data_IF_080539174640
#
_entry.id   IF_080539174640
#
_cell.length_a   1.000
_cell.length_b   1.000
_cell.length_c   1.000
_cell.angle_alpha   90.00
_cell.angle_beta   90.00
_cell.angle_gamma   90.00
#
_symmetry.space_group_name_H-M   'P 1'
#
loop_
_entity.id
_entity.type
_entity.pdbx_description
1 polymer ?
#
# COMPACT_ATOMS: atom_id res chain seq x y z
N UNK A 1 5.18 7.37 -3.60
CA UNK A 1 6.33 6.17 -3.75
C UNK A 1 5.90 5.08 -4.32
N UNK A 2 6.56 4.63 -5.22
CA UNK A 2 6.34 2.91 -5.69
C UNK A 2 7.61 1.86 -5.78
N UNK A 3 7.78 1.20 -6.08
CA UNK A 3 8.89 -0.06 -5.66
C UNK A 3 8.37 -0.59 -7.64
N UNK A 4 9.66 0.34 -8.09
CA UNK A 4 9.39 0.39 -9.77
C UNK A 4 9.84 -1.28 -10.01
N UNK A 5 10.77 -1.89 -9.36
CA UNK A 5 11.29 -3.35 -9.80
C UNK A 5 11.67 -4.22 -8.72
N UNK A 6 11.49 -5.14 -8.46
CA UNK A 6 12.39 -6.07 -7.50
C UNK A 6 12.73 -7.46 -7.90
N UNK A 7 14.10 -7.56 -7.95
CA UNK A 7 14.54 -9.02 -8.42
C UNK A 7 15.38 -9.45 -6.77
N UNK A 8 14.98 -10.77 -6.82
CA UNK A 8 15.38 -11.68 -5.61
C UNK A 8 16.16 -12.51 -6.31
N UNK A 9 17.46 -13.00 -5.41
CA UNK A 9 17.60 -14.37 -5.55
C UNK A 9 17.06 -15.39 -5.41
N UNK A 10 17.11 -16.89 -6.39
CA UNK A 10 15.89 -17.56 -6.02
C UNK A 10 17.24 -18.59 -4.64
N UNK A 11 16.66 -19.03 -3.76
CA UNK A 11 17.49 -20.01 -2.95
C UNK A 11 17.66 -21.64 -3.74
N UNK A 12 17.09 -22.18 -4.38
CA UNK A 12 17.00 -22.95 -5.16
C UNK A 12 18.14 -23.25 -6.11
N UNK A 13 18.40 -22.22 -6.81
CA UNK A 13 20.25 -22.45 -7.62
C UNK A 13 20.56 -20.65 -8.12
N UNK A 14 19.98 -19.84 -7.10
CA UNK A 14 21.20 -18.68 -6.72
C UNK A 14 20.68 -18.13 -8.30
N UNK A 15 19.34 -17.98 -8.93
CA UNK A 15 19.21 -17.34 -9.89
C UNK A 15 19.11 -15.97 -9.86
N UNK A 16 18.80 -14.49 -10.17
CA UNK A 16 18.10 -13.28 -10.11
C UNK A 16 17.05 -13.56 -10.47
N UNK A 17 15.79 -13.77 -10.16
CA UNK A 17 14.53 -13.42 -10.99
C UNK A 17 13.88 -12.21 -10.64
N UNK A 18 13.36 -11.31 -11.11
CA UNK A 18 12.59 -10.55 -11.10
C UNK A 18 11.07 -10.95 -10.65
N UNK A 19 10.51 -10.74 -9.75
CA UNK A 19 9.75 -11.04 -8.89
C UNK A 19 8.58 -9.34 -8.91
N UNK A 20 8.57 -8.37 -9.53
CA UNK A 20 7.93 -7.28 -9.76
C UNK A 20 8.38 -6.52 -10.82
N UNK A 21 7.69 -6.77 -12.22
CA UNK A 21 8.21 -6.12 -13.65
C UNK A 21 7.59 -4.68 -13.35
N UNK A 22 8.90 -3.59 -13.85
CA UNK A 22 8.83 -2.19 -14.13
C UNK A 22 7.42 -1.88 -15.49
N UNK A 23 6.44 -2.45 -14.87
CA UNK A 23 5.35 -2.05 -16.51
C UNK A 23 4.34 -1.49 -16.53
N UNK A 24 3.88 -0.95 -15.20
CA UNK A 24 2.70 -0.65 -14.85
C UNK A 24 3.02 0.77 -13.97
N UNK A 25 1.97 1.76 -14.25
CA UNK A 25 1.97 3.24 -13.35
C UNK A 25 1.54 2.81 -12.09
N UNK A 26 1.06 2.10 -11.77
CA UNK A 26 0.44 1.16 -10.33
C UNK A 26 1.49 -0.02 -9.93
N UNK A 27 2.34 -0.50 -10.28
CA UNK A 27 2.80 -1.60 -9.90
C UNK A 27 3.59 -0.97 -8.74
N UNK A 28 3.72 -2.18 -7.68
CA UNK A 28 4.74 -1.58 -6.47
C UNK A 28 4.08 -0.60 -5.55
N UNK A 29 3.06 0.33 -5.65
CA UNK A 29 2.52 1.27 -5.00
C UNK A 29 2.12 1.51 -3.79
N UNK A 30 2.54 2.29 -3.10
CA UNK A 30 2.39 2.42 -1.51
C UNK A 30 0.84 2.71 -1.57
N UNK A 31 -0.43 2.72 -0.42
CA UNK A 31 -1.74 3.17 -0.61
C UNK A 31 -1.95 4.00 0.71
N UNK A 32 -2.20 5.27 0.70
CA UNK A 32 -2.84 5.48 2.23
C UNK A 32 -3.44 6.95 1.62
N UNK A 33 -4.84 7.26 2.41
CA UNK A 33 -4.86 6.53 3.89
C UNK A 33 -5.90 5.59 3.64
N UNK A 34 -5.96 5.30 2.69
CA UNK A 34 -7.27 3.84 1.72
C UNK A 34 -6.66 2.79 0.98
N UNK A 35 -6.56 1.65 1.00
CA UNK A 35 -6.34 0.24 -0.31
C UNK A 35 -7.48 0.50 -0.82
N UNK A 36 -7.12 0.11 -2.00
CA UNK A 36 -7.80 -0.48 -3.00
C UNK A 36 -9.37 0.47 -3.13
N UNK A 37 -10.45 0.52 -3.33
CA UNK A 37 -11.41 1.05 -3.79
C UNK A 37 -12.48 1.48 -2.56
N UNK A 38 -12.82 3.00 -2.26
CA UNK A 38 -13.84 3.22 -1.46
C UNK A 38 -15.38 3.74 -3.09
N UNK A 39 -15.75 2.73 -2.37
CA UNK A 39 -17.50 2.82 -3.00
C UNK A 39 -18.15 4.13 -3.30
N UNK A 40 -18.42 4.76 -4.52
CA UNK A 40 -19.07 5.53 -5.02
C UNK A 40 -17.83 7.11 -4.22
N UNK A 41 -17.04 6.78 -3.41
CA UNK A 41 -15.78 7.72 -2.83
C UNK A 41 -16.43 7.99 -1.50
N UNK A 42 -17.41 7.78 -0.75
CA UNK A 42 -17.79 8.13 0.60
C UNK A 42 -17.30 7.33 1.54
N UNK A 43 -17.44 7.31 2.65
CA UNK A 43 -17.25 6.40 3.70
C UNK A 43 -17.76 7.20 5.33
N UNK A 44 -17.89 5.98 5.83
CA UNK A 44 -18.57 7.12 6.94
C UNK A 44 -17.64 6.58 8.45
N UNK A 45 -16.80 7.61 9.32
CA UNK A 45 -16.19 7.43 10.22
C UNK A 45 -16.82 8.17 11.71
N UNK A 46 -17.11 7.71 13.18
CA UNK A 46 -17.67 8.61 13.79
C UNK A 46 -18.82 8.87 13.92
N UNK A 47 -19.88 8.56 13.00
CA UNK A 47 -21.48 9.32 12.26
C UNK A 47 -21.61 10.49 11.82
N UNK A 48 -19.85 10.72 10.95
CA UNK A 48 -19.91 12.05 9.91
C UNK A 48 -19.42 11.22 8.82
N UNK A 49 -20.17 11.20 7.64
CA UNK A 49 -19.89 11.12 6.19
C UNK A 49 -19.47 11.88 5.26
N UNK A 50 -18.25 11.36 4.65
CA UNK A 50 -16.75 12.48 4.21
C UNK A 50 -16.85 11.67 2.89
N UNK A 51 -16.73 12.59 1.65
CA UNK A 51 -16.82 12.24 0.12
C UNK A 51 -15.30 12.85 -0.50
N UNK A 52 -14.42 11.72 -0.91
CA UNK A 52 -13.16 11.62 -1.52
C UNK A 52 -13.53 12.56 -2.81
N UNK A 53 -14.60 12.20 -3.55
CA UNK A 53 -14.82 12.45 -4.46
C UNK A 53 -16.30 13.32 -5.02
N UNK A 54 -16.88 13.41 -6.12
CA UNK A 54 -18.23 13.98 -6.49
C UNK A 54 -19.27 13.14 -6.58
N UNK A 55 -18.67 11.28 -5.93
CA UNK A 55 -19.19 10.26 -6.27
C UNK A 55 -19.99 9.77 -7.44
N UNK A 56 -19.24 10.11 -8.33
CA UNK A 56 -19.91 9.89 -9.85
C UNK A 56 -18.80 8.39 -10.39
N UNK A 57 -17.66 8.08 -9.12
CA UNK A 57 -17.17 6.68 -9.26
C UNK A 57 -16.39 5.97 -8.12
N UNK A 58 -15.43 5.52 -8.14
CA UNK A 58 -14.59 4.69 -6.51
C UNK A 58 -13.89 5.56 -6.62
N UNK A 59 -13.65 5.81 -5.45
CA UNK A 59 -12.19 6.82 -4.86
C UNK A 59 -11.61 5.84 -4.85
N UNK A 60 -9.94 5.96 -5.47
CA UNK A 60 -9.18 4.37 -6.08
C UNK A 60 -7.70 4.55 -5.53
N UNK A 61 -6.85 3.72 -4.45
CA UNK A 61 -5.54 3.90 -4.15
C UNK A 61 -4.73 4.82 -3.45
N UNK A 62 -5.64 5.95 -2.37
CA UNK A 62 -5.53 6.64 -1.38
C UNK A 62 -5.36 7.66 -2.17
N UNK A 63 -4.52 9.08 -1.24
CA UNK A 63 -4.49 10.53 -1.30
C UNK A 63 -3.00 10.91 -1.48
N UNK A 64 -2.17 9.55 -1.56
CA UNK A 64 -0.44 9.89 -1.50
C UNK A 64 -0.05 10.32 -2.96
N UNK A 65 0.76 11.31 -2.53
CA UNK A 65 1.32 12.44 -3.71
C UNK A 65 2.12 10.94 -4.72
N UNK A 66 2.51 11.80 -6.13
CA UNK A 66 2.77 10.15 -7.01
C UNK A 66 4.58 10.15 -6.47
N UNK A 67 4.89 11.34 -5.83
CA UNK A 67 6.65 11.33 -5.52
C UNK A 67 6.75 11.75 -3.71
N UNK A 68 6.81 10.95 -3.09
CA UNK A 68 6.98 10.84 -1.75
C UNK A 68 8.87 11.45 -1.32
N UNK A 69 9.12 11.90 -0.53
CA UNK A 69 10.24 12.43 0.44
C UNK A 69 11.16 11.04 0.69
N UNK A 70 12.41 10.58 0.42
CA UNK A 70 13.05 10.18 1.19
C UNK A 70 13.48 10.81 2.42
N UNK A 71 13.25 10.45 3.74
CA UNK A 71 13.65 10.94 4.80
C UNK A 71 14.49 10.21 5.56
N UNK A 72 14.80 8.78 5.02
CA UNK A 72 16.34 8.32 5.91
C UNK A 72 16.54 7.38 4.76
N UNK A 73 17.63 6.95 4.81
CA UNK A 73 18.41 5.61 4.02
C UNK A 73 19.69 5.19 4.61
N UNK A 74 19.83 3.97 4.68
CA UNK A 74 20.92 3.22 5.22
C UNK A 74 21.26 2.14 3.98
N UNK A 75 22.44 1.66 3.55
CA UNK A 75 22.93 0.81 2.67
C UNK A 75 24.72 0.38 3.74
N UNK A 76 24.35 -1.05 3.67
CA UNK A 76 25.01 -1.69 4.77
C UNK A 76 25.25 -3.22 3.75
N UNK A 77 26.83 -3.75 3.98
CA UNK A 77 26.89 -5.07 3.43
C UNK A 77 25.85 -6.23 3.69
N UNK A 78 24.85 -6.88 3.08
CA UNK A 78 24.13 -7.56 3.33
C UNK A 78 22.33 -6.51 3.56
N UNK A 79 22.40 -5.58 3.39
CA UNK A 79 20.86 -5.05 3.61
C UNK A 79 20.99 -3.34 3.52
N UNK A 80 19.94 -2.81 2.96
CA UNK A 80 19.54 -1.47 2.63
C UNK A 80 18.16 -1.49 2.96
N UNK A 81 18.27 0.17 3.19
CA UNK A 81 16.82 0.37 3.73
C UNK A 81 16.56 1.68 3.70
N UNK A 82 15.28 2.23 3.07
CA UNK A 82 14.84 3.75 2.89
C UNK A 82 13.46 4.07 3.10
N UNK A 83 13.67 5.06 3.52
CA UNK A 83 12.05 5.64 4.27
C UNK A 83 11.60 6.80 3.34
N UNK A 84 10.29 6.40 2.83
CA UNK A 84 9.53 7.51 2.50
C UNK A 84 8.41 7.93 3.32
N UNK A 85 7.88 9.28 3.39
CA UNK A 85 7.18 10.10 4.17
C UNK A 85 6.42 10.93 4.03
N UNK A 86 5.08 10.86 4.48
CA UNK A 86 4.21 11.92 4.07
C UNK A 86 3.09 12.25 5.34
N UNK A 87 2.45 13.56 5.32
CA UNK A 87 1.58 13.98 6.24
C UNK A 87 0.37 14.45 5.53
N UNK A 88 -0.86 13.39 5.63
CA UNK A 88 -1.47 14.24 5.47
C UNK A 88 -2.36 15.27 6.66
N UNK A 89 -2.34 16.70 6.15
CA UNK A 89 -2.19 17.74 7.15
C UNK A 89 -3.69 18.02 7.44
N UNK A 90 -4.71 17.38 7.05
CA UNK A 90 -6.14 17.87 6.75
C UNK A 90 -6.66 18.53 6.29
N UNK A 91 -6.07 19.12 5.30
CA UNK A 91 -6.69 20.26 4.12
C UNK A 91 -7.62 19.64 2.89
N UNK A 92 -7.60 18.44 3.02
CA UNK A 92 -8.59 17.75 2.14
C UNK A 92 -9.97 17.72 2.49
N UNK A 93 -10.65 17.84 1.84
CA UNK A 93 -12.45 17.80 2.59
C UNK A 93 -12.54 16.64 2.60
N UNK A 94 -12.23 15.70 1.80
CA UNK A 94 -12.63 14.51 1.77
C UNK A 94 -11.90 13.56 2.68
N UNK A 95 -10.80 14.07 2.81
CA UNK A 95 -9.96 13.17 4.61
C UNK A 95 -9.77 14.42 5.61
N UNK A 96 -10.44 15.00 6.20
CA UNK A 96 -9.96 16.44 6.80
C UNK A 96 -9.55 15.63 8.29
N UNK A 97 -8.07 14.80 7.95
CA UNK A 97 -7.44 14.33 9.24
C UNK A 97 -5.97 14.33 8.80
N UNK A 98 -5.31 14.96 9.67
CA UNK A 98 -3.84 15.20 10.20
C UNK A 98 -3.22 13.68 10.96
N UNK A 99 -2.02 12.65 9.48
CA UNK A 99 -1.57 12.37 9.92
C UNK A 99 -0.37 11.60 9.22
N UNK A 100 0.19 11.29 9.90
CA UNK A 100 1.85 10.93 9.13
C UNK A 100 2.19 9.95 9.23
N UNK A 101 2.90 9.68 8.45
CA UNK A 101 3.56 7.81 8.03
C UNK A 101 4.54 8.06 7.00
N UNK A 102 5.05 6.67 7.66
CA UNK A 102 6.48 6.23 7.18
C UNK A 102 6.43 5.24 6.32
N UNK A 103 6.56 5.00 5.43
CA UNK A 103 6.95 3.79 4.74
C UNK A 103 8.54 3.05 4.71
N UNK A 104 8.87 2.79 5.60
CA UNK A 104 10.41 1.93 5.59
C UNK A 104 10.31 0.16 4.63
N UNK A 105 10.94 0.44 3.80
CA UNK A 105 11.38 -0.27 2.76
C UNK A 105 12.49 -0.71 3.00
N UNK A 106 12.83 -2.21 3.27
CA UNK A 106 14.26 -2.98 3.97
C UNK A 106 14.51 -4.25 2.92
N UNK A 107 15.35 -4.33 2.51
CA UNK A 107 16.05 -5.91 1.44
C UNK A 107 17.22 -5.97 2.38
N UNK A 108 17.29 -7.10 2.55
CA UNK A 108 18.24 -7.86 3.25
C UNK A 108 18.16 -9.60 2.69
N UNK A 109 18.92 -10.42 3.46
CA UNK A 109 19.07 -11.97 3.69
C UNK A 109 17.82 -12.42 3.39
N UNK A 110 17.16 -11.95 4.65
CA UNK A 110 15.79 -12.76 4.81
C UNK A 110 14.38 -12.56 3.44
N UNK A 111 14.48 -11.04 2.72
CA UNK A 111 14.16 -10.90 1.72
C UNK A 111 13.79 -9.94 2.42
N UNK A 112 12.55 -9.17 1.05
CA UNK A 112 11.91 -7.66 1.10
C UNK A 112 10.88 -7.44 2.34
N UNK A 113 11.11 -6.37 2.80
CA UNK A 113 9.78 -5.81 4.03
C UNK A 113 9.56 -4.69 3.76
N UNK A 114 8.09 -3.82 3.98
CA UNK A 114 7.69 -2.77 4.04
C UNK A 114 6.80 -2.68 5.26
N UNK A 115 7.67 -1.90 6.22
CA UNK A 115 7.26 -1.75 7.39
C UNK A 115 6.29 0.05 7.47
N UNK A 116 4.91 -0.12 7.33
CA UNK A 116 4.52 1.36 7.89
C UNK A 116 4.27 1.86 8.99
N UNK A 117 4.32 2.88 9.57
CA UNK A 117 3.93 3.53 10.86
C UNK A 117 3.31 4.46 10.61
N UNK A 118 1.78 4.75 10.78
CA UNK A 118 1.08 5.67 10.66
C UNK A 118 0.88 6.61 12.31
N UNK A 119 0.90 7.98 12.52
CA UNK A 119 0.61 8.37 13.62
C UNK A 119 -0.12 9.61 13.76
N UNK A 120 -1.72 9.35 14.56
CA UNK A 120 -2.38 10.51 13.92
C UNK A 120 -1.67 11.68 15.56
N UNK A 121 -1.57 12.86 14.24
CA UNK A 121 -1.28 14.02 14.42
C UNK A 121 -2.13 15.12 15.84
N UNK A 122 -3.51 14.56 15.14
CA UNK A 122 -4.24 15.38 15.61
C UNK A 122 -4.25 15.33 17.26
N UNK A 123 -4.54 16.55 17.94
CA UNK A 123 -4.80 16.26 19.51
C UNK A 123 -5.93 16.17 19.94
N UNK A 124 -6.40 15.04 20.54
CA UNK A 124 -8.20 15.04 21.15
C UNK A 124 -8.99 14.02 20.28
N UNK A 125 -8.46 13.88 18.41
CA UNK A 125 -9.32 13.30 17.13
C UNK A 125 -9.00 12.21 17.44
N UNK A 126 -9.99 10.97 16.53
CA UNK A 126 -9.45 10.04 16.09
C UNK A 126 -9.38 10.14 14.50
N UNK A 127 -8.40 9.44 13.37
CA UNK A 127 -8.49 9.50 12.57
C UNK A 127 -8.66 7.99 11.90
N UNK A 128 -9.44 7.78 10.94
CA UNK A 128 -9.54 6.58 10.14
C UNK A 128 -8.52 6.61 8.96
N UNK A 129 -8.07 5.28 9.40
CA UNK A 129 -6.41 4.64 8.12
C UNK A 129 -5.94 3.49 8.20
N UNK A 130 -6.20 3.17 6.42
CA UNK A 130 -5.65 2.29 6.33
C UNK A 130 -4.69 2.03 5.08
N UNK A 131 -4.17 1.18 5.08
CA UNK A 131 -3.06 1.15 4.08
C UNK A 131 -2.47 0.09 3.36
N UNK A 132 -2.39 -0.13 2.39
CA UNK A 132 -1.98 -0.92 1.30
C UNK A 132 -0.39 -1.26 0.41
N UNK A 133 -0.25 -2.18 -0.14
CA UNK A 133 0.79 -1.99 -0.75
C UNK A 133 0.36 -2.93 -2.54
N UNK A 134 0.63 -2.47 -3.47
CA UNK A 134 -0.27 -2.62 -4.92
C UNK A 134 0.89 -3.80 -5.76
N UNK A 135 2.05 -5.09 -5.03
CA UNK A 135 2.55 -5.43 -5.84
C UNK A 135 2.31 -5.96 -7.02
N UNK A 136 3.00 -6.49 -8.21
CA UNK A 136 3.22 -7.42 -9.16
C UNK A 136 4.00 -8.39 -9.47
N UNK A 137 3.27 -9.63 -9.45
CA UNK A 137 4.39 -10.48 -9.32
C UNK A 137 4.77 -11.11 -10.72
N UNK A 138 6.18 -11.49 -10.73
CA UNK A 138 6.42 -12.67 -12.10
C UNK A 138 6.67 -13.78 -11.78
N UNK A 139 5.18 -14.43 -11.67
CA UNK A 139 5.11 -15.93 -11.39
C UNK A 139 5.35 -17.01 -12.64
N UNK A 140 5.33 -17.09 -13.69
CA UNK A 140 5.47 -17.52 -15.25
C UNK A 140 4.05 -18.08 -15.65
N UNK A 141 3.85 -19.23 -15.21
CA UNK A 141 1.98 -19.39 -15.42
C UNK A 141 1.31 -19.35 -14.04
N UNK A 142 0.53 -18.45 -14.07
CA UNK A 142 -0.35 -17.93 -13.55
C UNK A 142 -1.75 -19.30 -12.94
N UNK A 143 -1.72 -19.78 -14.02
CA UNK A 143 -2.89 -21.05 -13.44
C UNK A 143 -2.11 -22.19 -12.50
N UNK A 144 -1.10 -22.25 -12.07
CA UNK A 144 -0.33 -23.14 -11.17
C UNK A 144 0.17 -22.25 -10.49
N UNK A 145 -0.30 -20.99 -10.36
CA UNK A 145 0.61 -20.15 -9.14
C UNK A 145 -0.35 -20.50 -8.14
N UNK A 146 0.23 -20.35 -6.82
CA UNK A 146 0.22 -20.86 -5.24
C UNK A 146 0.57 -19.26 -4.41
N UNK A 147 -0.65 -18.69 -3.85
CA UNK A 147 -0.64 -17.62 -2.76
C UNK A 147 -0.86 -18.35 -1.60
N UNK A 148 0.30 -18.32 -0.56
CA UNK A 148 0.63 -18.57 0.95
C UNK A 148 0.25 -17.61 1.66
N UNK A 149 -0.66 -17.41 2.39
CA UNK A 149 -0.87 -16.68 3.27
C UNK A 149 -0.87 -16.99 5.09
N UNK A 150 -0.33 -16.03 6.11
CA UNK A 150 -0.67 -16.83 7.06
C UNK A 150 -1.43 -16.96 7.39
N UNK A 151 -2.27 -18.24 8.58
CA UNK A 151 -3.33 -18.58 8.36
C UNK A 151 -4.17 -17.46 9.56
N UNK A 152 -3.67 -16.72 9.96
CA UNK A 152 -4.31 -15.66 10.85
C UNK A 152 -4.56 -14.29 10.16
N UNK A 153 -4.27 -14.54 8.56
CA UNK A 153 -4.73 -13.30 7.86
C UNK A 153 -5.76 -13.53 7.43
N UNK A 154 -6.96 -12.55 7.63
CA UNK A 154 -8.60 -12.85 6.68
C UNK A 154 -8.40 -11.91 5.37
N UNK A 155 -9.15 -12.13 4.65
CA UNK A 155 -9.11 -11.93 3.05
C UNK A 155 -11.10 -11.59 3.18
N UNK A 156 -10.34 -10.82 2.39
CA UNK A 156 -12.53 -9.92 1.80
C UNK A 156 -12.70 -10.78 0.12
N UNK A 157 -13.72 -11.52 0.20
CA UNK A 157 -13.80 -11.78 -1.31
C UNK A 157 -14.63 -10.63 -2.10
N UNK A 158 -13.62 -9.90 -3.12
CA UNK A 158 -14.65 -8.79 -3.98
C UNK A 158 -15.72 -9.39 -4.46
N UNK A 159 -16.12 -8.43 -4.96
CA UNK A 159 -17.82 -8.50 -6.05
C UNK A 159 -17.30 -9.09 -7.39
N UNK A 160 -17.99 -9.58 -7.86
CA UNK A 160 -17.67 -10.32 -9.49
C UNK A 160 -17.24 -9.40 -9.81
N UNK A 161 -16.44 -7.81 -9.88
CA UNK A 161 -16.14 -7.13 -10.66
C UNK A 161 -14.65 -6.66 -10.51
N UNK A 162 -14.28 -7.48 -8.94
CA UNK A 162 -12.85 -7.49 -8.37
C UNK A 162 -12.60 -6.47 -7.72
N UNK A 163 -13.47 -5.88 -7.69
CA UNK A 163 -12.87 -4.17 -7.46
C UNK A 163 -13.78 -3.57 -5.59
N UNK A 164 -14.72 -4.53 -5.12
CA UNK A 164 -14.86 -3.74 -4.25
C UNK A 164 -15.10 -4.88 -3.18
N UNK A 165 -14.76 -5.06 -1.50
CA UNK A 165 -15.20 -6.20 -0.91
C UNK A 165 -16.50 -6.27 -1.25
N UNK A 166 -16.78 -7.89 -1.09
CA UNK A 166 -18.32 -8.41 -1.41
C UNK A 166 -18.78 -8.53 0.66
N UNK A 167 -20.29 -7.85 0.28
CA UNK A 167 -20.44 -7.73 1.85
C UNK A 167 -21.50 -9.47 1.90
N UNK A 168 -20.12 -9.90 2.91
CA UNK A 168 -21.12 -11.23 4.01
C UNK A 168 -22.20 -10.96 4.75
#
# INVERSE_FOLDING_TARGET
>A
GAVSGLALLSKANGELRTVQPHRTAQAGTVMAPFANRVKNGSYSFQGTTYHLNDGSSHAMHGLLPAELPCTASTIRPGAASVTLSHTFDGSNPGYPFAVAVDFCYTLDQDGFRIDVTARNVMEGSAAPFMCGWHPWFCVGDTASAVVQLDPRSSWNVCDHLGSIPGTH
#
